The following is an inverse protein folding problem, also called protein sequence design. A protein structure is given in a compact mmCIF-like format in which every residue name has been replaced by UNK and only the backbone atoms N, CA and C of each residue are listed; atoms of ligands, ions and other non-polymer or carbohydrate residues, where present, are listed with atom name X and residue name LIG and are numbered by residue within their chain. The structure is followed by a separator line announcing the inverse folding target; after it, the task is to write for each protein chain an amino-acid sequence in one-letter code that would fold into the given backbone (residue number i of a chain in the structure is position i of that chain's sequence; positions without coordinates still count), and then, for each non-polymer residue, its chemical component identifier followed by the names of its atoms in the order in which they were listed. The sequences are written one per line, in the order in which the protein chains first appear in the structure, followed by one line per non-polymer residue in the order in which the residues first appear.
data_IF_197754357744
#
_entry.id   IF_197754357744
#
_cell.length_a   1.000
_cell.length_b   1.000
_cell.length_c   1.000
_cell.angle_alpha   90.00
_cell.angle_beta   90.00
_cell.angle_gamma   90.00
#
_symmetry.space_group_name_H-M   'P 1'
#
loop_
_entity.id
_entity.type
_entity.pdbx_description
1 polymer ?
#
# COMPACT_ATOMS: atom_id res chain seq x y z
N UNK A 1 -0.84 26.58 -13.75
CA UNK A 1 -2.33 26.48 -12.79
C UNK A 1 -1.94 24.71 -11.97
N UNK A 2 -2.28 25.24 -11.10
CA UNK A 2 -2.56 24.36 -9.89
C UNK A 2 -3.30 23.80 -9.82
N UNK A 3 -3.14 22.43 -9.85
CA UNK A 3 -4.60 21.35 -9.52
C UNK A 3 -4.82 20.46 -8.58
N UNK A 4 -6.02 21.08 -7.72
CA UNK A 4 -5.70 20.88 -6.83
C UNK A 4 -7.62 20.22 -6.27
N UNK A 5 -8.04 18.83 -7.13
CA UNK A 5 -9.50 18.61 -7.08
C UNK A 5 -9.79 17.05 -5.67
N UNK A 6 -10.32 17.49 -5.04
CA UNK A 6 -11.31 16.23 -4.18
C UNK A 6 -12.55 15.77 -4.58
N UNK A 7 -12.77 14.55 -4.73
CA UNK A 7 -14.06 14.27 -5.65
C UNK A 7 -14.28 12.91 -5.05
N UNK A 8 -15.74 12.83 -4.92
CA UNK A 8 -16.10 11.01 -4.79
C UNK A 8 -16.30 10.64 -6.67
N UNK A 9 -15.56 9.86 -7.26
CA UNK A 9 -15.94 9.28 -8.57
C UNK A 9 -16.58 7.73 -8.33
N UNK A 10 -17.36 7.87 -8.69
CA UNK A 10 -18.41 6.34 -9.09
C UNK A 10 -17.70 5.43 -9.92
N UNK A 11 -17.22 4.24 -8.82
CA UNK A 11 -16.49 2.98 -9.68
C UNK A 11 -17.00 2.03 -9.19
N UNK A 12 -17.80 1.92 -10.03
CA UNK A 12 -19.16 -0.09 -10.06
C UNK A 12 -19.52 0.67 -9.13
N UNK A 13 -20.95 1.39 -9.20
CA UNK A 13 -21.76 1.79 -8.35
C UNK A 13 -21.54 2.37 -7.11
N UNK A 14 -20.08 2.48 -6.37
CA UNK A 14 -19.88 2.94 -5.14
C UNK A 14 -19.10 4.21 -5.55
N UNK A 15 -19.55 5.04 -4.59
CA UNK A 15 -18.82 6.45 -4.64
C UNK A 15 -17.55 6.14 -3.33
N UNK A 16 -16.33 6.56 -4.62
CA UNK A 16 -15.00 6.65 -4.09
C UNK A 16 -14.43 7.87 -3.98
N UNK A 17 -13.97 7.91 -3.04
CA UNK A 17 -13.26 9.43 -2.93
C UNK A 17 -11.71 9.33 -3.04
N UNK A 18 -11.57 10.04 -4.55
CA UNK A 18 -10.21 10.44 -4.99
C UNK A 18 -9.48 11.90 -5.42
N UNK A 19 -7.94 12.46 -4.59
CA UNK A 19 -7.75 13.27 -4.60
C UNK A 19 -6.67 13.74 -5.58
N UNK A 20 -6.56 15.16 -6.81
CA UNK A 20 -6.24 14.55 -7.62
C UNK A 20 -5.26 16.21 -7.87
N UNK A 21 -3.95 16.27 -7.69
CA UNK A 21 -3.05 17.39 -7.10
C UNK A 21 -1.84 17.43 -8.16
N UNK A 22 -1.62 18.58 -9.06
CA UNK A 22 -0.23 18.88 -10.01
C UNK A 22 -0.16 20.26 -10.15
N UNK A 23 0.89 20.91 -9.86
CA UNK A 23 1.42 21.99 -10.25
C UNK A 23 1.64 22.23 -12.04
N UNK A 24 1.50 21.32 -12.64
CA UNK A 24 2.11 21.30 -14.04
C UNK A 24 0.25 20.46 -14.98
N UNK A 25 -0.04 21.26 -15.87
CA UNK A 25 -1.44 20.92 -15.73
C UNK A 25 -1.23 19.50 -17.10
N UNK A 26 0.15 19.12 -17.97
CA UNK A 26 0.36 18.38 -19.00
C UNK A 26 1.29 17.24 -17.85
N UNK A 27 1.50 17.42 -16.48
CA UNK A 27 2.30 16.36 -15.91
C UNK A 27 1.99 14.62 -15.80
N UNK A 28 2.53 13.94 -15.92
CA UNK A 28 2.13 12.25 -16.25
C UNK A 28 1.20 12.02 -15.05
N UNK A 29 0.66 11.27 -14.76
CA UNK A 29 -0.50 10.42 -14.33
C UNK A 29 0.31 9.53 -13.28
N UNK A 30 0.26 9.84 -11.96
CA UNK A 30 0.67 8.95 -10.88
C UNK A 30 -0.61 8.35 -9.99
N UNK A 31 -0.81 6.96 -10.08
CA UNK A 31 -1.69 6.50 -9.02
C UNK A 31 -1.13 5.94 -7.71
N UNK A 32 -1.75 6.20 -6.43
CA UNK A 32 -1.33 5.59 -5.49
C UNK A 32 -1.94 4.85 -4.75
N UNK A 33 -1.98 4.03 -4.83
CA UNK A 33 -2.23 2.89 -4.09
C UNK A 33 -1.70 2.41 -2.94
N UNK A 34 -3.06 2.80 -1.38
CA UNK A 34 -2.48 3.13 -0.27
C UNK A 34 -2.17 1.29 0.30
N UNK A 35 -1.70 1.24 1.31
CA UNK A 35 -2.00 -0.21 2.57
C UNK A 35 -3.04 -0.42 3.00
N UNK A 36 -3.00 -1.62 4.04
CA UNK A 36 -4.48 -1.63 4.55
C UNK A 36 -4.04 -3.42 4.60
N UNK A 37 -5.31 -3.73 3.82
CA UNK A 37 -6.36 -3.27 3.06
C UNK A 37 -7.61 -1.91 4.12
N UNK A 38 -8.01 -1.24 3.76
CA UNK A 38 -8.71 -0.02 4.27
C UNK A 38 -8.28 0.59 4.78
N UNK A 39 -7.03 1.38 4.89
CA UNK A 39 -6.31 2.14 4.86
C UNK A 39 -6.26 3.31 4.49
N UNK A 40 -5.64 4.65 4.62
CA UNK A 40 -5.84 6.00 3.74
C UNK A 40 -4.24 6.19 3.74
N UNK A 41 -3.78 7.21 2.66
CA UNK A 41 -2.81 7.78 2.16
C UNK A 41 -2.20 8.95 1.92
N UNK A 42 -3.98 9.74 1.68
CA UNK A 42 -3.45 11.09 1.84
C UNK A 42 -3.06 12.11 2.25
N UNK A 43 -3.01 12.15 3.71
CA UNK A 43 -2.44 13.35 4.59
C UNK A 43 -0.47 13.14 4.47
N UNK A 44 -0.33 11.36 4.24
CA UNK A 44 0.98 11.30 4.27
C UNK A 44 1.46 11.70 3.13
N UNK A 45 0.89 11.46 1.51
CA UNK A 45 1.45 11.61 0.58
C UNK A 45 1.57 13.52 0.38
N UNK A 46 0.48 14.04 1.28
CA UNK A 46 0.95 15.94 1.25
C UNK A 46 2.02 16.14 1.95
N UNK A 47 2.34 15.45 3.15
CA UNK A 47 3.57 16.03 3.69
C UNK A 47 5.00 15.34 3.24
N UNK A 48 4.38 13.91 2.91
CA UNK A 48 6.14 13.68 2.49
C UNK A 48 6.64 13.30 1.01
N UNK A 49 5.53 13.24 0.14
CA UNK A 49 5.31 13.22 -1.35
C UNK A 49 5.08 14.86 -1.80
N UNK A 50 5.20 15.56 -1.43
CA UNK A 50 4.33 16.73 -2.11
C UNK A 50 5.21 17.16 -3.09
N UNK A 51 6.67 17.28 -2.83
CA UNK A 51 7.31 17.48 -4.69
C UNK A 51 7.14 16.91 -5.62
N UNK A 52 6.43 15.34 -5.39
CA UNK A 52 6.31 14.76 -6.87
C UNK A 52 5.06 15.41 -7.26
N UNK A 53 4.44 16.69 -7.01
CA UNK A 53 2.76 17.35 -7.44
C UNK A 53 3.88 18.35 -8.47
N UNK A 54 5.23 18.84 -8.82
CA UNK A 54 5.95 19.47 -9.09
C UNK A 54 6.14 18.71 -11.09
N UNK A 55 6.14 17.29 -10.62
CA UNK A 55 6.24 16.58 -11.61
C UNK A 55 5.08 15.28 -12.49
N UNK A 56 4.66 15.65 -11.60
CA UNK A 56 3.64 13.98 -11.60
C UNK A 56 2.21 14.80 -11.85
N UNK A 57 0.85 14.74 -12.26
CA UNK A 57 -0.15 14.81 -11.69
C UNK A 57 -0.75 13.33 -10.68
N UNK A 58 -0.31 13.32 -9.76
CA UNK A 58 -0.92 13.07 -8.53
C UNK A 58 -2.14 12.54 -8.05
N UNK A 59 -2.34 11.18 -8.24
CA UNK A 59 -3.61 10.86 -8.07
C UNK A 59 -3.82 10.09 -6.31
N UNK A 60 -4.35 10.46 -5.80
CA UNK A 60 -4.41 9.37 -4.42
C UNK A 60 -5.60 8.69 -4.34
N UNK A 61 -6.25 7.60 -4.17
CA UNK A 61 -6.91 6.73 -4.46
C UNK A 61 -7.13 6.09 -2.87
N UNK A 62 -8.67 6.77 -2.17
CA UNK A 62 -9.04 5.76 -1.12
C UNK A 62 -9.89 5.05 -1.28
N UNK A 63 -9.67 3.96 -1.70
CA UNK A 63 -10.27 2.51 -2.30
C UNK A 63 -11.75 2.19 -1.21
N UNK A 64 -12.30 1.86 -2.02
CA UNK A 64 -13.82 1.35 -1.28
C UNK A 64 -13.58 0.48 -0.08
N UNK A 65 -14.37 1.20 0.65
CA UNK A 65 -14.65 1.20 2.54
C UNK A 65 -13.38 1.64 3.43
N UNK A 66 -12.53 2.16 2.58
CA UNK A 66 -11.78 3.27 3.45
C UNK A 66 -11.38 4.53 3.53
N UNK A 67 -11.05 5.34 4.49
CA UNK A 67 -11.06 6.26 4.84
C UNK A 67 -12.48 7.25 4.36
N UNK A 68 -12.22 8.15 3.63
CA UNK A 68 -13.18 9.34 2.84
C UNK A 68 -14.40 8.04 2.30
N UNK A 69 -14.06 7.23 1.81
CA UNK A 69 -14.53 5.95 1.32
C UNK A 69 -15.18 4.81 1.61
N UNK A 70 -15.34 5.33 3.05
CA UNK A 70 -15.90 4.30 4.15
C UNK A 70 -17.86 4.22 3.65
N UNK A 71 -18.04 3.45 3.61
CA UNK A 71 -19.17 2.81 3.63
C UNK A 71 -19.43 1.46 4.09
N UNK A 72 -20.09 0.33 5.06
CA UNK A 72 -20.35 -0.36 5.49
C UNK A 72 -20.37 -1.67 4.09
N UNK A 73 -19.51 -2.85 4.06
CA UNK A 73 -19.74 -3.52 3.48
C UNK A 73 -21.04 -4.52 3.26
N UNK A 74 -21.67 -4.47 1.95
CA UNK A 74 -22.74 -5.50 1.86
C UNK A 74 -22.27 -6.76 0.98
N UNK A 75 -22.42 -7.69 1.59
CA UNK A 75 -22.55 -8.82 0.88
C UNK A 75 -20.76 -9.20 1.22
N UNK A 76 -20.38 -10.24 -0.05
CA UNK A 76 -18.90 -10.64 0.18
C UNK A 76 -18.21 -9.42 -0.41
N UNK A 77 -16.96 -8.92 -0.12
CA UNK A 77 -15.83 -8.33 -1.05
C UNK A 77 -14.64 -9.03 -1.08
N UNK A 78 -14.59 -8.95 -2.40
CA UNK A 78 -13.19 -9.62 -2.72
C UNK A 78 -12.07 -8.81 -3.03
N UNK A 79 -10.65 -9.05 -4.20
CA UNK A 79 -9.57 -8.71 -4.22
C UNK A 79 -10.14 -7.92 -5.65
N UNK A 80 -10.69 -9.10 -6.53
CA UNK A 80 -11.36 -8.56 -7.66
C UNK A 80 -12.27 -7.25 -8.07
N UNK A 81 -12.85 -7.16 -6.68
CA UNK A 81 -13.66 -6.06 -6.69
C UNK A 81 -12.96 -4.62 -6.59
N UNK A 82 -11.47 -5.01 -6.02
CA UNK A 82 -10.74 -3.42 -5.75
C UNK A 82 -10.08 -3.43 -7.05
N UNK A 83 -9.76 -4.31 -8.30
CA UNK A 83 -9.49 -4.53 -9.37
C UNK A 83 -9.71 -4.01 -10.61
N UNK A 84 -11.33 -4.44 -10.43
CA UNK A 84 -12.42 -4.09 -11.07
C UNK A 84 -12.68 -2.33 -11.23
N UNK A 85 -12.14 -1.68 -9.63
CA UNK A 85 -12.66 -0.63 -9.20
C UNK A 85 -11.65 0.32 -9.78
N UNK A 86 -10.25 -0.18 -9.88
CA UNK A 86 -8.71 0.16 -10.14
C UNK A 86 -8.82 0.66 -11.52
N UNK A 87 -9.39 -0.23 -12.54
CA UNK A 87 -9.83 -0.65 -14.16
C UNK A 87 -10.30 1.06 -14.34
N UNK A 88 -12.07 1.00 -13.99
CA UNK A 88 -12.60 2.51 -13.93
C UNK A 88 -11.95 3.62 -13.78
N UNK A 89 -11.03 3.79 -12.77
CA UNK A 89 -10.12 4.79 -12.28
C UNK A 89 -9.25 5.06 -13.39
N UNK A 90 -8.54 3.86 -13.46
CA UNK A 90 -7.44 4.51 -14.47
C UNK A 90 -7.89 4.47 -15.70
N UNK A 91 -8.85 3.64 -16.52
CA UNK A 91 -9.65 4.09 -17.41
C UNK A 91 -10.12 5.99 -17.67
N UNK A 92 -11.18 6.06 -16.48
CA UNK A 92 -11.26 7.75 -16.40
C UNK A 92 -10.37 8.54 -16.28
N UNK A 93 -9.14 8.39 -15.64
CA UNK A 93 -8.09 9.34 -15.66
C UNK A 93 -7.20 9.40 -16.59
N UNK A 94 -7.35 8.05 -17.52
CA UNK A 94 -6.19 8.09 -18.32
C UNK A 94 -6.99 9.11 -19.67
N UNK A 95 -8.09 8.93 -19.99
CA UNK A 95 -9.12 9.77 -20.91
C UNK A 95 -9.64 11.39 -20.27
N UNK A 96 -9.70 11.43 -19.37
CA UNK A 96 -9.58 13.04 -18.51
C UNK A 96 -8.15 13.55 -18.99
N UNK A 97 -7.17 13.26 -18.78
CA UNK A 97 -5.93 13.64 -18.81
C UNK A 97 -5.10 13.35 -20.45
N UNK A 98 -6.02 12.72 -21.55
CA UNK A 98 -5.33 12.53 -22.59
C UNK A 98 -4.15 11.60 -22.58
N UNK A 99 -3.88 10.70 -21.56
CA UNK A 99 -2.61 9.99 -21.14
C UNK A 99 -2.98 8.40 -21.90
N UNK A 100 -1.76 7.84 -22.28
CA UNK A 100 -1.70 6.12 -22.47
C UNK A 100 -1.69 5.27 -21.60
N UNK A 101 -0.59 5.71 -20.77
CA UNK A 101 0.04 5.08 -19.64
C UNK A 101 -0.12 5.88 -18.43
N UNK A 102 0.47 5.39 -16.84
CA UNK A 102 0.35 6.25 -16.11
C UNK A 102 1.59 5.13 -14.87
N UNK A 103 2.19 6.20 -14.05
CA UNK A 103 2.92 5.53 -13.58
C UNK A 103 2.16 4.70 -11.87
N UNK A 104 2.19 3.83 -11.47
CA UNK A 104 1.55 2.74 -10.72
C UNK A 104 2.41 2.49 -9.50
N UNK A 105 1.85 3.25 -8.12
CA UNK A 105 2.79 3.29 -7.24
C UNK A 105 1.63 2.01 -5.91
N UNK A 106 2.40 0.88 -5.62
CA UNK A 106 1.15 0.08 -4.93
C UNK A 106 2.38 0.25 -3.46
N UNK A 107 1.78 0.41 -2.09
CA UNK A 107 2.21 -0.20 -1.21
C UNK A 107 1.70 -0.90 -0.29
N UNK A 108 2.84 -2.18 0.04
CA UNK A 108 1.96 -2.94 1.06
C UNK A 108 0.80 -4.14 0.16
N UNK A 109 -1.04 -3.41 0.96
CA UNK A 109 -1.90 -3.87 0.42
C UNK A 109 -1.79 -3.55 -1.47
N UNK A 110 -1.72 -2.08 -1.16
CA UNK A 110 -1.65 -1.60 -2.66
C UNK A 110 -0.70 -2.20 -3.81
N UNK A 111 0.29 -3.06 -3.67
CA UNK A 111 1.13 -3.82 -3.71
C UNK A 111 0.93 -5.08 -4.42
N UNK A 112 -0.35 -5.75 -3.98
CA UNK A 112 -1.31 -6.89 -4.45
C UNK A 112 -1.64 -6.21 -5.42
N UNK A 113 -2.62 -4.99 -5.48
CA UNK A 113 -3.46 -4.53 -6.35
C UNK A 113 -2.81 -4.01 -7.85
N UNK A 114 -1.85 -3.58 -7.10
CA UNK A 114 -0.71 -2.88 -8.33
C UNK A 114 -0.25 -3.79 -9.43
N UNK A 115 0.52 -4.58 -8.62
CA UNK A 115 1.33 -5.87 -9.28
C UNK A 115 0.00 -6.53 -10.13
N UNK A 116 -1.04 -6.92 -9.83
CA UNK A 116 -2.06 -7.83 -10.59
C UNK A 116 -2.46 -6.53 -11.89
N UNK A 117 -2.92 -5.85 -11.51
CA UNK A 117 -3.21 -4.40 -12.26
C UNK A 117 -2.37 -4.37 -13.43
N UNK A 118 -0.94 -4.20 -13.35
CA UNK A 118 0.14 -4.19 -14.20
C UNK A 118 0.68 -5.46 -14.88
N UNK A 119 -0.10 -6.46 -14.81
CA UNK A 119 -0.25 -7.84 -15.44
C UNK A 119 -0.86 -7.90 -16.40
N UNK A 120 -2.62 -7.22 -15.87
CA UNK A 120 -3.36 -7.71 -16.98
C UNK A 120 -3.47 -6.56 -17.78
N UNK A 121 -3.15 -5.35 -17.57
CA UNK A 121 -3.12 -4.23 -18.23
C UNK A 121 -1.52 -3.34 -18.39
N UNK A 122 -0.81 -4.00 -18.71
CA UNK A 122 0.59 -3.52 -19.16
C UNK A 122 0.65 -1.97 -20.06
N UNK A 123 -0.23 -2.35 -21.00
CA UNK A 123 -0.43 -0.98 -22.09
C UNK A 123 -1.00 0.34 -21.19
N UNK A 124 -1.22 0.31 -20.29
CA UNK A 124 -1.90 1.53 -19.46
C UNK A 124 -0.75 1.67 -18.13
N UNK A 125 -0.15 0.62 -17.58
CA UNK A 125 1.37 1.27 -17.10
C UNK A 125 2.79 1.27 -17.72
N UNK A 126 2.82 2.45 -17.40
CA UNK A 126 4.65 3.06 -17.98
C UNK A 126 5.34 1.92 -17.10
N UNK A 127 5.38 2.50 -15.83
CA UNK A 127 5.97 1.67 -14.71
C UNK A 127 5.58 1.23 -13.60
N UNK A 128 5.36 0.28 -12.72
CA UNK A 128 5.06 -0.24 -11.43
C UNK A 128 5.87 -0.38 -10.88
N UNK A 129 5.90 0.59 -9.56
CA UNK A 129 6.78 0.56 -8.13
C UNK A 129 6.32 -0.04 -7.13
N UNK A 130 6.61 -0.95 -6.91
CA UNK A 130 6.09 -1.50 -5.38
C UNK A 130 7.14 -0.80 -4.14
N UNK A 131 6.27 -0.58 -3.17
CA UNK A 131 6.95 -0.38 -1.74
C UNK A 131 6.38 -1.24 -0.78
N UNK A 132 7.22 -2.16 -0.12
CA UNK A 132 7.29 -2.81 0.80
C UNK A 132 6.10 -4.21 0.32
N UNK A 133 6.90 -4.69 -0.83
CA UNK A 133 5.92 -5.53 -1.78
C UNK A 133 5.35 -6.58 -1.14
N UNK A 134 4.43 -7.45 -0.93
CA UNK A 134 3.71 -8.34 -1.15
C UNK A 134 3.86 -9.37 -1.86
N UNK A 135 4.86 -9.97 -1.76
CA UNK A 135 5.27 -11.60 -2.69
C UNK A 135 4.50 -13.13 -2.64
N UNK A 136 4.18 -13.24 -1.07
CA UNK A 136 4.17 -14.51 -0.07
C UNK A 136 3.31 -14.06 0.56
N UNK A 137 2.21 -14.40 0.93
CA UNK A 137 1.19 -13.63 2.13
C UNK A 137 1.58 -14.84 3.20
N UNK A 138 1.50 -15.94 2.85
CA UNK A 138 1.82 -16.81 4.01
C UNK A 138 3.31 -17.25 4.66
N UNK A 139 4.28 -16.86 3.29
CA UNK A 139 5.31 -17.16 4.24
C UNK A 139 5.79 -15.69 4.88
N UNK A 140 5.11 -14.64 4.45
CA UNK A 140 5.15 -13.31 5.31
C UNK A 140 4.96 -13.44 6.47
N UNK A 141 3.68 -13.78 7.03
CA UNK A 141 2.78 -13.78 7.48
C UNK A 141 3.75 -14.84 9.15
N UNK A 142 4.28 -15.92 8.61
CA UNK A 142 5.20 -16.55 9.20
C UNK A 142 6.82 -15.55 9.52
N UNK A 143 7.06 -14.64 8.88
CA UNK A 143 8.24 -13.97 9.27
C UNK A 143 8.39 -13.17 9.69
N UNK A 144 7.42 -12.59 9.99
CA UNK A 144 6.44 -11.42 10.87
C UNK A 144 5.99 -11.96 12.41
N UNK A 145 5.78 -13.53 12.12
CA UNK A 145 5.37 -14.22 13.50
C UNK A 145 6.87 -14.72 14.43
N UNK A 146 8.01 -15.34 13.27
CA UNK A 146 9.09 -15.52 14.12
C UNK A 146 9.89 -14.37 14.57
N UNK A 147 9.46 -13.12 13.77
CA UNK A 147 10.36 -11.93 14.17
C UNK A 147 9.75 -11.32 15.58
N UNK A 148 8.31 -11.59 15.87
CA UNK A 148 7.44 -11.24 16.82
C UNK A 148 7.78 -12.47 18.41
N UNK A 149 8.28 -13.40 17.74
CA UNK A 149 8.70 -14.80 19.30
C UNK A 149 10.51 -14.32 19.16
N UNK A 150 11.50 -14.20 18.48
CA UNK A 150 12.48 -13.50 18.34
C UNK A 150 12.09 -12.64 18.93
N UNK A 151 11.69 -11.40 19.83
CA UNK A 151 11.71 -10.33 19.92
C UNK A 151 10.87 -10.24 21.44
N UNK A 152 9.98 -10.60 21.92
CA UNK A 152 8.88 -10.08 22.19
C UNK A 152 9.67 -10.79 24.27
N UNK A 153 8.67 -10.21 24.73
CA UNK A 153 8.74 -10.02 26.47
C UNK A 153 8.66 -11.11 26.97
N UNK A 154 8.76 -12.08 27.99
CA UNK A 154 8.34 -13.17 28.93
C UNK A 154 6.91 -13.58 28.36
N UNK A 155 5.81 -12.02 28.75
CA UNK A 155 4.81 -12.53 28.69
C UNK A 155 3.86 -11.92 27.62
N UNK A 156 4.06 -11.46 26.45
CA UNK A 156 4.25 -11.38 25.25
C UNK A 156 4.66 -12.85 24.38
N UNK A 157 5.79 -13.28 24.67
CA UNK A 157 6.11 -14.50 24.02
C UNK A 157 5.20 -15.84 24.41
N UNK A 158 4.90 -16.47 25.81
CA UNK A 158 3.36 -17.32 25.92
C UNK A 158 2.28 -16.89 25.47
N UNK A 159 2.07 -15.55 25.46
CA UNK A 159 1.04 -15.46 24.36
C UNK A 159 1.00 -15.89 22.97
N UNK A 160 2.30 -15.28 22.14
CA UNK A 160 2.57 -15.64 20.92
C UNK A 160 2.77 -17.02 20.58
N UNK A 161 3.31 -17.92 21.32
CA UNK A 161 3.30 -19.31 21.45
C UNK A 161 1.86 -20.17 21.40
N UNK A 162 0.65 -19.79 22.06
CA UNK A 162 -0.59 -19.93 21.37
C UNK A 162 -0.87 -19.53 19.98
N UNK A 163 -0.24 -19.18 19.16
CA UNK A 163 -1.06 -18.76 18.20
C UNK A 163 -0.91 -19.27 17.23
N UNK A 164 -1.80 -19.42 15.99
CA UNK A 164 -1.86 -20.23 14.89
C UNK A 164 -1.46 -19.36 14.05
N UNK A 165 -0.22 -18.86 13.68
CA UNK A 165 0.11 -17.53 12.65
C UNK A 165 -0.04 -18.01 10.88
N UNK A 166 -1.12 -19.04 10.71
CA UNK A 166 -1.76 -19.38 9.40
C UNK A 166 -2.84 -18.56 9.35
N UNK A 167 -3.23 -18.36 10.64
CA UNK A 167 -4.82 -17.53 11.19
C UNK A 167 -6.00 -18.08 10.67
N UNK A 168 -6.04 -19.53 10.94
CA UNK A 168 -7.69 -20.08 10.84
C UNK A 168 -8.41 -20.76 11.99
N UNK A 169 -7.71 -19.77 12.90
CA UNK A 169 -8.37 -19.80 14.44
C UNK A 169 -9.93 -19.00 14.64
N UNK A 170 -10.95 -19.20 15.37
CA UNK A 170 -11.71 -18.34 15.59
C UNK A 170 -11.39 -16.84 16.18
N UNK A 171 -10.54 -16.92 16.73
CA UNK A 171 -9.81 -15.66 17.14
C UNK A 171 -8.63 -15.18 16.39
N UNK A 172 -8.51 -15.56 15.12
CA UNK A 172 -7.37 -15.02 13.89
C UNK A 172 -7.19 -13.15 13.65
N UNK A 173 -8.06 -12.69 14.22
CA UNK A 173 -8.21 -11.06 13.99
C UNK A 173 -7.20 -10.95 15.15
N UNK A 174 -7.69 -11.39 16.14
CA UNK A 174 -7.34 -10.55 17.69
C UNK A 174 -5.52 -10.90 17.59
N UNK A 175 -5.24 -12.58 17.18
CA UNK A 175 -3.99 -13.12 16.97
C UNK A 175 -3.00 -12.33 16.00
N UNK A 176 -3.89 -11.77 14.88
CA UNK A 176 -2.96 -10.93 13.65
C UNK A 176 -2.77 -9.86 14.54
N UNK A 177 -3.76 -8.85 14.80
CA UNK A 177 -3.47 -7.48 15.56
C UNK A 177 -1.98 -7.81 16.87
N UNK A 178 -2.19 -8.74 17.14
CA UNK A 178 -1.16 -9.17 18.26
C UNK A 178 0.17 -9.19 17.69
N UNK A 179 0.18 -10.16 16.92
CA UNK A 179 1.25 -10.31 15.63
C UNK A 179 1.92 -9.29 15.61
N UNK A 180 0.84 -8.48 14.57
CA UNK A 180 1.35 -6.79 14.06
C UNK A 180 1.87 -6.22 15.65
N UNK A 181 1.12 -5.78 16.79
CA UNK A 181 1.38 -5.09 17.41
C UNK A 181 3.22 -5.26 18.10
N UNK A 182 3.26 -6.45 18.06
CA UNK A 182 4.34 -6.94 18.35
C UNK A 182 6.02 -6.85 17.49
N UNK A 183 5.83 -6.98 16.24
CA UNK A 183 6.05 -6.42 15.15
C UNK A 183 6.78 -4.76 15.29
N UNK A 184 5.61 -4.30 15.28
CA UNK A 184 5.67 -2.78 15.39
C UNK A 184 6.22 -2.32 16.87
N UNK A 185 6.04 -2.50 18.07
CA UNK A 185 7.11 -2.61 19.48
C UNK A 185 8.05 -2.76 19.25
N UNK A 186 8.70 -3.92 18.34
CA UNK A 186 10.08 -4.18 18.61
C UNK A 186 10.92 -3.34 16.99
N UNK A 187 10.20 -2.35 16.76
CA UNK A 187 10.75 -1.64 15.17
C UNK A 187 11.16 -2.32 14.15
N UNK A 188 10.28 -3.42 13.58
CA UNK A 188 10.26 -4.37 12.76
C UNK A 188 9.36 -3.66 11.77
N UNK A 189 8.37 -2.67 11.72
CA UNK A 189 7.89 -1.93 10.91
C UNK A 189 8.09 -1.03 10.66
N UNK A 190 8.04 0.12 11.36
CA UNK A 190 8.87 1.35 11.34
C UNK A 190 10.08 2.18 11.77
N UNK A 191 11.01 1.85 11.45
CA UNK A 191 12.38 2.26 11.51
C UNK A 191 12.79 3.35 13.00
N UNK A 192 13.57 2.54 13.86
CA UNK A 192 13.62 3.59 14.99
C UNK A 192 12.12 3.77 15.77
N UNK A 193 10.94 3.32 15.42
CA UNK A 193 10.03 3.65 16.13
C UNK A 193 9.43 2.28 17.04
N UNK A 194 8.34 2.36 17.85
CA UNK A 194 8.06 1.65 18.63
C UNK A 194 6.50 1.60 18.33
N UNK A 195 5.74 2.58 17.36
CA UNK A 195 4.55 3.01 17.93
C UNK A 195 4.33 4.02 15.89
N UNK A 196 3.31 3.77 15.84
CA UNK A 196 3.10 4.36 14.69
C UNK A 196 2.31 5.65 14.51
N UNK A 197 3.07 6.54 15.63
CA UNK A 197 2.54 8.09 15.95
C UNK A 197 3.32 9.02 14.87
N UNK A 198 4.03 8.95 14.16
CA UNK A 198 4.75 9.54 13.02
C UNK A 198 3.92 9.47 11.97
N UNK A 199 3.04 8.76 11.84
CA UNK A 199 2.08 8.05 10.52
C UNK A 199 0.91 8.67 10.87
N UNK A 200 0.18 8.63 12.33
CA UNK A 200 -1.02 9.15 12.48
C UNK A 200 -0.81 10.49 12.53
N UNK A 201 0.08 10.94 12.90
CA UNK A 201 -0.06 12.70 13.35
C UNK A 201 -0.34 13.53 11.86
N UNK A 202 0.08 13.00 10.89
CA UNK A 202 -0.26 13.57 9.83
C UNK A 202 -1.95 13.87 9.68
N UNK A 203 -2.49 13.29 10.16
CA UNK A 203 -3.65 12.54 9.79
C UNK A 203 -4.76 13.88 11.07
N UNK A 204 -3.86 13.55 12.02
CA UNK A 204 -4.45 14.35 13.15
C UNK A 204 -4.39 16.18 12.94
N UNK A 205 -3.49 16.22 11.99
CA UNK A 205 -2.84 17.80 11.66
C UNK A 205 -3.61 18.20 10.33
N UNK A 206 -3.81 17.39 9.33
CA UNK A 206 -4.50 17.46 7.93
C UNK A 206 -5.88 18.03 8.21
N UNK A 207 -5.86 19.16 7.32
CA UNK A 207 -7.05 19.77 6.86
C UNK A 207 -7.81 18.91 6.17
N UNK A 208 -7.70 17.89 5.66
CA UNK A 208 -8.59 17.21 4.85
C UNK A 208 -8.80 16.41 5.49
N UNK A 209 -9.06 16.15 6.69
CA UNK A 209 -9.66 15.13 7.50
C UNK A 209 -10.00 15.51 8.59
N UNK A 210 -11.47 15.00 8.83
CA UNK A 210 -12.08 15.59 10.15
C UNK A 210 -12.25 14.55 11.36
N UNK A 211 -12.57 14.85 12.60
CA UNK A 211 -12.48 13.26 13.62
C UNK A 211 -13.49 12.49 12.98
N UNK A 212 -14.48 12.57 12.44
CA UNK A 212 -15.12 11.80 11.35
C UNK A 212 -14.67 10.43 10.52
N UNK A 213 -13.27 11.27 9.57
CA UNK A 213 -12.78 10.53 8.81
C UNK A 213 -11.97 10.10 9.63
N UNK A 214 -11.14 9.83 10.64
CA UNK A 214 -10.26 9.19 11.71
C UNK A 214 -11.17 8.08 11.91
N UNK A 215 -12.27 8.50 12.66
CA UNK A 215 -12.86 6.73 12.77
C UNK A 215 -13.73 6.15 11.30
N UNK A 216 -14.03 7.04 10.55
CA UNK A 216 -14.12 6.48 9.31
C UNK A 216 -13.35 4.96 8.63
N UNK A 217 -11.83 6.05 8.78
CA UNK A 217 -10.77 5.03 8.69
C UNK A 217 -10.43 4.24 9.50
N UNK A 218 -10.71 4.11 10.27
CA UNK A 218 -10.46 3.10 11.93
C UNK A 218 -11.62 1.91 11.35
N UNK A 219 -13.19 1.91 11.17
CA UNK A 219 -13.80 1.12 10.81
C UNK A 219 -13.23 0.67 9.28
N UNK A 220 -13.08 0.90 8.64
CA UNK A 220 -12.70 0.41 7.14
C UNK A 220 -11.98 -0.17 7.32
N UNK A 221 -10.35 0.41 8.12
CA UNK A 221 -9.41 -0.55 8.40
C UNK A 221 -9.69 -1.85 8.80
N UNK A 222 -10.68 -2.01 9.55
CA UNK A 222 -11.14 -3.34 10.57
C UNK A 222 -12.09 -4.17 9.94
N UNK A 223 -12.90 -3.11 8.60
CA UNK A 223 -13.85 -4.23 8.00
C UNK A 223 -13.48 -5.15 6.84
N UNK A 224 -12.33 -4.30 6.36
CA UNK A 224 -11.65 -4.82 5.17
C UNK A 224 -10.50 -6.10 5.28
N UNK A 225 -9.95 -5.77 6.96
CA UNK A 225 -9.17 -6.82 7.27
C UNK A 225 -10.31 -8.15 7.19
N UNK A 226 -11.05 -8.22 8.42
CA UNK A 226 -12.11 -8.88 8.68
C UNK A 226 -12.65 -9.64 6.56
N UNK A 227 -13.00 -8.69 5.88
CA UNK A 227 -13.82 -9.05 4.59
C UNK A 227 -12.61 -9.74 3.88
N UNK A 228 -11.04 -9.39 3.78
CA UNK A 228 -10.44 -9.60 3.26
C UNK A 228 -9.52 -10.93 3.25
N UNK A 229 -9.28 -10.85 4.56
CA UNK A 229 -7.60 -11.26 5.16
C UNK A 229 -7.45 -12.54 4.73
N UNK A 230 -8.61 -13.50 4.49
CA UNK A 230 -8.11 -15.24 3.81
C UNK A 230 -8.21 -15.43 2.81
N UNK A 231 -8.53 -14.12 1.41
CA UNK A 231 -8.10 -13.80 0.28
C UNK A 231 -6.41 -13.40 0.30
N UNK A 232 -6.52 -12.63 0.98
CA UNK A 232 -5.08 -11.78 1.01
C UNK A 232 -4.26 -13.01 1.84
N UNK A 233 -4.16 -14.09 2.39
CA UNK A 233 -3.39 -14.75 3.06
C UNK A 233 -3.27 -15.70 1.32
N UNK A 234 -4.28 -16.05 0.81
CA UNK A 234 -3.79 -16.91 -0.89
C UNK A 234 -2.46 -16.18 -2.10
N UNK A 235 -2.53 -15.10 -1.64
CA UNK A 235 -1.65 -14.28 -2.41
C UNK A 235 -0.51 -14.62 -2.43
N UNK A 236 -0.14 -15.17 -3.65
CA UNK A 236 1.74 -15.75 -3.93
C UNK A 236 1.79 -14.99 -5.34
N UNK A 237 2.51 -14.32 -5.64
CA UNK A 237 3.25 -13.95 -7.30
C UNK A 237 4.60 -14.44 -7.14
N UNK A 238 5.17 -15.72 -6.30
CA UNK A 238 6.60 -16.08 -6.72
C UNK A 238 6.65 -16.98 -8.05
N UNK A 239 5.55 -17.34 -8.82
CA UNK A 239 5.92 -17.57 -10.21
C UNK A 239 5.30 -16.59 -11.35
N UNK A 240 5.18 -15.55 -11.02
CA UNK A 240 4.78 -14.56 -11.63
C UNK A 240 5.84 -13.51 -12.04
N UNK A 241 6.52 -13.88 -12.57
CA UNK A 241 7.93 -13.41 -12.81
C UNK A 241 8.29 -12.29 -14.24
N UNK A 242 7.25 -12.71 -15.51
CA UNK A 242 7.36 -11.94 -16.44
C UNK A 242 6.07 -10.92 -16.94
N UNK A 243 6.20 -9.43 -16.66
CA UNK A 243 5.74 -8.16 -17.12
C UNK A 243 6.14 -7.59 -18.33
N UNK A 244 5.10 -7.06 -18.89
CA UNK A 244 5.56 -6.19 -20.10
C UNK A 244 5.89 -4.91 -19.88
N UNK A 245 5.22 -4.14 -18.77
CA UNK A 245 5.34 -2.83 -18.59
C UNK A 245 7.05 -3.39 -17.24
N UNK A 246 8.02 -2.22 -17.38
CA UNK A 246 9.38 -2.26 -16.22
C UNK A 246 8.50 -2.51 -14.88
N UNK A 247 9.55 -2.89 -14.14
CA UNK A 247 8.70 -3.19 -12.57
C UNK A 247 10.22 -2.59 -11.59
N UNK A 248 9.29 -1.60 -10.69
CA UNK A 248 10.81 -1.15 -9.68
C UNK A 248 10.04 -1.88 -8.05
N UNK A 249 11.03 -2.48 -7.14
CA UNK A 249 10.91 -2.40 -6.27
C UNK A 249 11.75 -1.74 -5.26
N UNK A 250 10.96 -0.96 -4.20
CA UNK A 250 11.18 -0.69 -3.37
C UNK A 250 11.56 -1.09 -1.85
N UNK A 251 12.29 -1.48 -1.29
CA UNK A 251 12.44 -2.18 0.17
C UNK A 251 12.97 -1.21 0.86
N UNK A 252 12.57 -1.17 2.57
CA UNK A 252 13.35 -1.01 3.69
C UNK A 252 14.07 -2.33 4.20
N UNK A 253 15.40 -1.71 4.70
CA UNK A 253 16.55 -2.69 4.90
C UNK A 253 15.96 -3.71 6.08
N UNK A 254 15.04 -2.80 7.12
CA UNK A 254 14.62 -4.01 8.22
C UNK A 254 13.12 -4.14 8.37
N UNK A 255 12.71 -3.94 7.24
CA UNK A 255 11.28 -4.56 7.25
C UNK A 255 10.70 -5.96 7.63
N UNK A 256 10.54 -5.83 8.37
CA UNK A 256 9.86 -7.83 9.07
C UNK A 256 8.14 -7.77 9.16
N UNK A 257 7.50 -6.40 8.64
CA UNK A 257 6.10 -6.64 8.61
C UNK A 257 5.60 -7.51 7.69
N UNK A 258 6.40 -6.93 6.06
CA UNK A 258 6.14 -8.15 4.95
C UNK A 258 7.68 -7.93 4.84
N UNK A 259 7.78 -8.91 4.30
CA UNK A 259 9.11 -9.45 4.42
C UNK A 259 10.27 -8.85 3.11
N UNK A 260 11.13 -8.04 3.18
CA UNK A 260 11.49 -7.42 2.05
C UNK A 260 12.60 -8.48 1.58
N UNK A 261 13.00 -9.71 2.17
CA UNK A 261 14.27 -10.32 1.73
C UNK A 261 12.91 -11.28 0.72
N UNK A 262 12.12 -11.75 1.12
CA UNK A 262 11.09 -12.21 0.21
C UNK A 262 10.77 -11.19 -1.23
N UNK A 263 10.58 -10.14 -1.03
CA UNK A 263 10.24 -9.38 -2.31
C UNK A 263 12.31 -9.21 -3.18
N UNK A 264 13.40 -9.26 -2.33
CA UNK A 264 14.28 -9.37 -3.16
C UNK A 264 14.28 -10.87 -3.88
N UNK A 265 14.23 -11.27 -3.36
CA UNK A 265 14.62 -13.07 -3.81
C UNK A 265 13.07 -13.25 -5.10
N UNK A 266 12.40 -13.10 -4.94
CA UNK A 266 11.24 -12.69 -5.65
C UNK A 266 11.80 -11.43 -7.14
N UNK A 267 12.12 -10.49 -6.76
CA UNK A 267 12.82 -9.92 -7.63
C UNK A 267 13.95 -9.87 -8.45
N UNK A 268 14.97 -10.86 -7.91
CA UNK A 268 16.01 -11.88 -8.84
C UNK A 268 15.27 -12.50 -9.63
N UNK A 269 14.20 -12.99 -9.80
CA UNK A 269 13.29 -13.95 -10.80
C UNK A 269 12.86 -13.43 -11.33
N UNK A 270 12.45 -11.87 -11.69
CA UNK A 270 11.68 -11.22 -12.26
C UNK A 270 12.76 -10.84 -14.18
N UNK A 271 11.96 -11.11 -15.19
CA UNK A 271 12.78 -11.29 -16.57
C UNK A 271 12.41 -10.19 -17.15
N UNK A 272 11.46 -9.17 -16.78
CA UNK A 272 11.29 -7.91 -17.59
C UNK A 272 12.44 -6.70 -16.95
N UNK A 273 12.17 -5.25 -17.70
CA UNK A 273 12.94 -4.65 -17.36
C UNK A 273 12.82 -4.51 -16.04
N UNK A 274 13.34 -3.97 -15.16
CA UNK A 274 13.39 -4.33 -13.65
C UNK A 274 14.58 -3.12 -12.82
N UNK A 275 14.38 -2.20 -11.47
CA UNK A 275 15.17 -1.99 -10.35
C UNK A 275 14.88 -2.02 -9.32
N UNK A 276 15.82 -2.20 -8.16
CA UNK A 276 15.73 -2.53 -7.06
C UNK A 276 16.13 -1.37 -5.69
N UNK A 277 16.02 -0.72 -5.03
CA UNK A 277 16.57 -0.20 -4.60
C UNK A 277 16.23 -0.39 -2.59
N UNK A 278 17.44 -0.68 -2.10
CA UNK A 278 17.30 -0.47 -0.47
C UNK A 278 17.62 0.72 -0.04
N UNK A 279 16.15 0.82 0.66
CA UNK A 279 16.39 2.03 1.62
C UNK A 279 16.49 1.35 2.98
N UNK A 280 18.10 2.09 3.48
CA UNK A 280 18.72 1.68 4.29
C UNK A 280 18.35 2.02 5.79
N UNK A 281 17.06 2.76 5.91
CA UNK A 281 16.90 3.66 7.17
C UNK A 281 15.58 3.62 7.26
N UNK A 282 14.76 2.58 6.21
CA UNK A 282 13.68 2.24 6.44
C UNK A 282 13.27 0.79 6.77
N UNK A 283 11.81 0.25 7.20
CA UNK A 283 11.22 -0.72 7.56
C UNK A 283 9.92 -0.61 6.27
N UNK A 284 8.91 -1.09 6.97
CA UNK A 284 7.85 -0.83 5.32
C UNK A 284 6.72 -0.05 5.29
N UNK A 285 7.50 1.03 5.34
CA UNK A 285 7.03 2.40 5.19
C UNK A 285 8.38 3.38 4.54
N UNK A 286 9.51 2.97 3.21
CA UNK A 286 10.05 3.44 2.44
C UNK A 286 9.86 4.80 2.13
N UNK A 287 8.57 4.74 1.57
CA UNK A 287 8.37 6.28 1.18
C UNK A 287 8.27 7.21 1.70
N UNK A 288 7.92 7.27 3.19
CA UNK A 288 7.95 8.17 4.15
C UNK A 288 8.83 8.60 4.98
N UNK A 289 9.67 7.12 5.16
CA UNK A 289 10.61 7.08 5.96
C UNK A 289 11.98 7.94 5.39
N UNK A 290 12.08 7.61 3.88
CA UNK A 290 13.35 8.07 3.51
C UNK A 290 12.57 9.20 2.16
N UNK A 291 11.37 9.75 2.42
CA UNK A 291 10.95 10.36 1.60
C UNK A 291 11.70 11.40 0.50
N UNK A 292 12.75 11.96 1.02
CA UNK A 292 13.47 13.13 -0.07
C UNK A 292 13.93 11.73 -1.12
N UNK A 293 14.46 10.60 -0.47
CA UNK A 293 15.14 9.85 -2.13
C UNK A 293 14.44 9.01 -2.71
N UNK A 294 13.10 8.77 -2.15
CA UNK A 294 11.96 8.46 -3.03
C UNK A 294 11.58 9.40 -4.13
N UNK A 295 10.99 10.37 -3.43
CA UNK A 295 10.49 11.40 -4.45
C UNK A 295 11.68 12.08 -5.41
N UNK A 296 12.76 11.83 -4.82
CA UNK A 296 14.04 12.08 -5.96
C UNK A 296 14.01 10.98 -7.47
N UNK A 297 13.99 10.00 -6.63
CA UNK A 297 14.06 8.41 -7.36
C UNK A 297 13.05 8.29 -7.93
N UNK A 298 11.99 9.06 -8.00
CA UNK A 298 10.44 9.08 -8.91
C UNK A 298 10.86 9.90 -9.53
N UNK A 299 11.21 11.38 -9.47
CA UNK A 299 11.38 12.19 -10.11
C UNK A 299 12.19 11.89 -11.49
N UNK A 300 13.08 10.89 -11.32
CA UNK A 300 14.78 10.28 -12.32
C UNK A 300 13.89 9.64 -13.00
N UNK A 301 12.55 8.75 -12.74
CA UNK A 301 11.90 8.15 -13.60
C UNK A 301 11.26 8.84 -15.13
N UNK A 302 11.03 9.89 -15.25
CA UNK A 302 10.86 11.20 -15.91
C UNK A 302 11.92 11.38 -17.14
N UNK A 303 12.94 10.87 -16.81
CA UNK A 303 14.21 11.15 -17.86
C UNK A 303 15.25 12.03 -17.67
#
# INVERSE_FOLDING_TARGET
MDLHEQLNMNLNGVPQFVSIRAEKAEAPLLVYLHGGPGDAALPLVKKYNKQLEQHFTVVIWEQRGAGKSYSPFDGEVTIEMFLQDLDVLVTDLLRRFKQRSLYLVGHSWGSILGLRFTQSHPERVRTYVGCGQVVNMKKSSRIAYDYALAHADRKSLEKLKTIDCSYQSENWLNDLLFVTQQVVKHKGSLYGAKNYNRLILPFLFSKDYTIGDLIRRQKGSLQAIQSLWQEVMQTNFEAQTRFEAPVILIEGRFDSHVSATLAKDYFDRIETEKRFYWFENSCHFPQWSENEKFNQLMCDLLG
#
